data_IF_292575730584
#
_entry.id   IF_292575730584
#
_cell.length_a   1.000
_cell.length_b   1.000
_cell.length_c   1.000
_cell.angle_alpha   90.00
_cell.angle_beta   90.00
_cell.angle_gamma   90.00
#
_symmetry.space_group_name_H-M   'P 1'
#
loop_
_entity.id
_entity.type
_entity.pdbx_description
1 polymer ?
#
# COMPACT_ATOMS: atom_id res chain seq x y z
N UNK A 1 15.65 -39.72 -57.96
CA UNK A 1 17.12 -39.07 -57.39
C UNK A 1 16.63 -38.50 -56.24
N UNK A 2 16.61 -39.09 -54.86
CA UNK A 2 16.69 -39.12 -53.68
C UNK A 2 18.11 -38.90 -52.78
N UNK A 3 17.80 -37.57 -52.58
CA UNK A 3 19.07 -36.94 -51.51
C UNK A 3 18.55 -37.11 -49.94
N UNK A 4 19.25 -37.85 -49.22
CA UNK A 4 19.23 -38.23 -47.73
C UNK A 4 19.50 -37.21 -46.89
N UNK A 5 18.68 -36.56 -45.95
CA UNK A 5 19.48 -37.38 -44.44
C UNK A 5 20.83 -36.59 -43.99
N UNK A 6 20.50 -35.57 -43.33
CA UNK A 6 20.80 -35.47 -42.09
C UNK A 6 22.20 -35.26 -41.87
N UNK A 7 22.62 -34.87 -40.40
CA UNK A 7 24.08 -34.21 -40.19
C UNK A 7 24.32 -32.88 -40.48
N UNK A 8 24.45 -32.04 -39.24
CA UNK A 8 25.07 -31.09 -38.91
C UNK A 8 24.53 -29.88 -38.33
N UNK A 9 24.13 -30.89 -36.75
CA UNK A 9 23.70 -30.00 -35.50
C UNK A 9 24.78 -30.34 -34.25
N UNK A 10 25.72 -29.93 -34.25
CA UNK A 10 26.49 -29.93 -33.23
C UNK A 10 25.44 -29.97 -31.63
N UNK A 11 25.28 -30.99 -30.85
CA UNK A 11 24.46 -31.08 -29.57
C UNK A 11 25.40 -31.51 -28.57
N UNK A 12 25.72 -30.26 -27.56
CA UNK A 12 26.35 -30.90 -26.14
C UNK A 12 26.90 -29.08 -25.43
N UNK A 13 25.76 -28.20 -25.40
CA UNK A 13 25.55 -26.91 -24.26
C UNK A 13 24.92 -27.61 -23.46
N UNK A 14 26.06 -28.89 -22.42
CA UNK A 14 25.76 -29.03 -20.89
C UNK A 14 26.25 -28.08 -20.08
N UNK A 15 24.66 -26.87 -20.17
CA UNK A 15 25.10 -26.17 -18.97
C UNK A 15 24.40 -26.87 -17.56
N UNK A 16 25.27 -27.30 -16.84
CA UNK A 16 24.97 -27.81 -15.62
C UNK A 16 25.09 -26.18 -14.97
N UNK A 17 23.69 -25.77 -14.34
CA UNK A 17 23.27 -24.62 -13.41
C UNK A 17 23.16 -25.35 -12.03
N UNK A 18 23.86 -26.10 -11.57
CA UNK A 18 23.57 -26.51 -10.20
C UNK A 18 23.29 -25.37 -9.19
N UNK A 19 22.26 -24.23 -9.41
CA UNK A 19 21.93 -24.01 -8.24
C UNK A 19 21.32 -24.47 -7.69
N UNK A 20 21.38 -25.00 -6.15
CA UNK A 20 20.97 -25.56 -5.22
C UNK A 20 19.78 -24.92 -4.77
N UNK A 21 18.26 -24.85 -4.76
CA UNK A 21 17.40 -24.55 -4.58
C UNK A 21 17.02 -24.55 -2.88
N UNK A 22 17.68 -24.74 -1.90
CA UNK A 22 17.53 -25.22 -0.26
C UNK A 22 17.48 -22.99 0.23
N UNK A 23 16.44 -22.95 -0.87
CA UNK A 23 15.93 -21.61 -0.09
C UNK A 23 14.73 -22.73 0.82
N UNK A 24 14.79 -22.34 1.75
CA UNK A 24 14.26 -22.46 2.64
C UNK A 24 12.74 -22.00 3.11
N UNK A 25 11.89 -22.03 1.70
CA UNK A 25 10.64 -21.46 1.50
C UNK A 25 9.70 -22.10 2.79
N UNK A 26 9.44 -21.75 4.20
CA UNK A 26 8.23 -21.63 4.84
C UNK A 26 8.58 -20.85 6.18
N UNK A 27 8.64 -19.85 6.10
CA UNK A 27 8.21 -18.68 6.72
C UNK A 27 6.69 -18.37 6.41
N UNK A 28 5.68 -19.20 6.81
CA UNK A 28 3.91 -18.91 6.57
C UNK A 28 4.23 -17.54 6.57
N UNK A 29 3.56 -16.12 5.76
CA UNK A 29 3.01 -15.49 6.39
C UNK A 29 1.84 -15.48 6.54
N UNK A 30 1.89 -15.94 7.85
CA UNK A 30 0.77 -15.96 8.89
C UNK A 30 0.18 -13.98 8.88
N UNK A 31 0.47 -13.33 7.30
CA UNK A 31 -0.22 -12.50 7.30
C UNK A 31 -2.03 -12.17 7.22
N UNK A 32 -2.07 -12.51 8.30
CA UNK A 32 -3.54 -11.98 8.41
C UNK A 32 -3.21 -10.34 8.52
N UNK A 33 -3.26 -9.83 7.24
CA UNK A 33 -3.92 -8.46 6.91
C UNK A 33 -5.43 -8.69 7.18
N UNK A 34 -6.01 -9.34 8.17
CA UNK A 34 -7.27 -9.17 8.15
C UNK A 34 -8.09 -7.57 7.73
N UNK A 35 -7.24 -7.05 7.66
CA UNK A 35 -7.32 -5.32 7.89
C UNK A 35 -8.69 -5.60 6.36
N UNK A 36 -9.75 -5.21 6.99
CA UNK A 36 -11.41 -4.82 6.16
C UNK A 36 -10.93 -4.12 5.12
N UNK A 37 -11.37 -4.64 3.33
CA UNK A 37 -11.53 -3.54 2.29
C UNK A 37 -11.87 -2.29 3.12
N UNK A 38 -12.81 -2.38 3.82
CA UNK A 38 -13.22 -0.80 4.21
C UNK A 38 -11.94 -0.03 4.94
N UNK A 39 -10.82 -0.39 5.53
CA UNK A 39 -10.04 -0.09 6.79
C UNK A 39 -9.01 0.47 5.92
N UNK A 40 -8.75 -0.78 4.86
CA UNK A 40 -7.54 0.16 3.99
C UNK A 40 -7.70 0.92 3.08
N UNK A 41 -9.18 1.16 2.26
CA UNK A 41 -9.66 2.46 1.33
C UNK A 41 -9.89 3.70 2.73
N UNK A 42 -10.16 3.55 4.19
CA UNK A 42 -10.04 4.26 4.80
C UNK A 42 -8.28 5.39 5.10
N UNK A 43 -7.75 4.00 5.31
CA UNK A 43 -6.18 4.48 5.36
C UNK A 43 -5.86 4.91 4.12
N UNK A 44 -5.95 4.64 3.10
CA UNK A 44 -5.56 5.27 1.91
C UNK A 44 -5.92 6.91 1.80
N UNK A 45 -7.65 7.19 1.84
CA UNK A 45 -8.27 8.48 2.07
C UNK A 45 -7.46 9.49 2.80
N UNK A 46 -7.32 8.57 4.46
CA UNK A 46 -6.10 9.81 5.45
C UNK A 46 -4.55 9.60 5.23
N UNK A 47 -4.28 9.13 4.67
CA UNK A 47 -2.74 9.48 3.95
C UNK A 47 -2.63 10.29 3.03
N UNK A 48 -3.41 10.24 1.73
CA UNK A 48 -4.31 11.76 0.90
C UNK A 48 -4.64 12.80 1.61
N UNK A 49 -4.97 12.69 2.54
CA UNK A 49 -5.71 14.22 3.42
C UNK A 49 -4.00 14.44 4.23
N UNK A 50 -3.48 14.09 4.88
CA UNK A 50 -2.30 14.12 5.36
C UNK A 50 -1.27 14.63 4.27
N UNK A 51 -1.41 13.90 3.23
CA UNK A 51 -0.08 14.46 1.77
C UNK A 51 -0.75 15.95 1.45
N UNK A 52 -2.21 16.20 1.31
CA UNK A 52 -2.72 17.90 1.14
C UNK A 52 -2.19 19.03 2.22
N UNK A 53 -1.85 18.33 3.32
CA UNK A 53 -1.86 18.85 4.92
C UNK A 53 -0.24 19.35 5.19
N UNK A 54 0.55 18.08 4.81
CA UNK A 54 1.73 18.52 5.11
C UNK A 54 2.48 19.28 4.40
N UNK A 55 3.60 20.25 5.40
CA UNK A 55 4.25 21.71 5.05
C UNK A 55 5.46 21.54 4.01
N UNK A 56 5.30 19.72 4.22
CA UNK A 56 7.27 19.27 3.28
C UNK A 56 6.48 18.95 1.82
N UNK A 57 6.80 19.06 0.94
CA UNK A 57 6.50 18.10 -0.10
C UNK A 57 7.13 16.98 0.31
N UNK A 58 8.34 16.11 0.55
CA UNK A 58 9.28 14.78 0.73
C UNK A 58 7.92 14.27 2.09
N UNK A 59 7.32 15.15 2.82
CA UNK A 59 6.64 13.88 3.56
C UNK A 59 5.26 13.87 2.68
N UNK A 60 4.73 15.15 1.55
CA UNK A 60 3.24 14.51 0.96
C UNK A 60 4.25 13.24 0.17
N UNK A 61 4.89 12.94 -0.52
CA UNK A 61 5.65 11.91 -1.24
C UNK A 61 5.96 10.77 -0.72
N UNK A 62 5.83 10.68 0.29
CA UNK A 62 5.86 9.24 1.54
C UNK A 62 4.69 8.74 1.55
N UNK A 63 3.79 10.06 1.67
CA UNK A 63 2.64 9.53 2.21
C UNK A 63 1.36 8.91 0.83
N UNK A 64 1.61 9.59 -0.10
CA UNK A 64 1.73 9.16 -1.76
C UNK A 64 1.86 7.96 -1.89
N UNK A 65 3.11 8.16 -1.80
CA UNK A 65 4.00 6.62 -2.25
C UNK A 65 3.53 5.38 -1.75
N UNK A 66 2.90 5.37 -0.74
CA UNK A 66 2.18 4.27 0.32
C UNK A 66 0.88 3.79 -0.25
N UNK A 67 -0.27 5.09 -1.25
CA UNK A 67 -1.15 4.22 -1.51
C UNK A 67 -1.46 2.98 -2.96
N UNK A 68 -0.71 2.91 -3.34
CA UNK A 68 -0.45 2.17 -4.23
C UNK A 68 -0.29 0.59 -3.50
N UNK A 69 0.78 0.48 -2.98
CA UNK A 69 0.90 -0.77 -1.79
C UNK A 69 -0.30 -1.25 -1.18
N UNK A 70 -0.89 0.03 -0.96
CA UNK A 70 -2.44 -0.31 -0.17
C UNK A 70 -3.23 -0.84 -1.04
N UNK A 71 -3.54 -0.03 -2.22
CA UNK A 71 -4.39 -0.69 -3.59
C UNK A 71 -4.30 -2.31 -3.72
N UNK A 72 -2.80 -2.61 -3.59
CA UNK A 72 -2.26 -3.86 -4.36
C UNK A 72 -3.05 -4.61 -2.98
N UNK A 73 -3.30 -4.32 -2.12
CA UNK A 73 -4.06 -5.52 -0.90
C UNK A 73 -5.06 -5.62 -1.23
N UNK A 74 -5.96 -4.74 -1.79
CA UNK A 74 -7.37 -5.00 -2.19
C UNK A 74 -7.37 -5.35 -3.83
N UNK A 75 -6.66 -5.43 -4.53
CA UNK A 75 -6.01 -6.66 -5.66
C UNK A 75 -4.71 -6.50 -6.06
N UNK A 76 -4.40 -7.93 -5.26
CA UNK A 76 -3.39 -8.98 -5.24
C UNK A 76 -2.75 -8.96 -6.51
N UNK A 77 -3.32 -9.25 -7.87
CA UNK A 77 -3.14 -9.58 -8.90
C UNK A 77 -2.09 -8.42 -9.41
N UNK A 78 -2.86 -7.27 -8.88
CA UNK A 78 -1.89 -6.08 -9.84
C UNK A 78 -0.49 -5.25 -8.87
N UNK A 79 -0.12 -6.56 -7.69
CA UNK A 79 1.00 -6.46 -7.10
C UNK A 79 2.10 -5.75 -7.87
N UNK A 80 2.78 -6.85 -8.90
CA UNK A 80 3.68 -6.42 -9.49
C UNK A 80 4.03 -4.78 -10.48
N UNK A 81 2.91 -3.84 -10.52
CA UNK A 81 2.87 -3.27 -11.14
C UNK A 81 2.82 -1.67 -10.31
N UNK A 82 2.93 -2.48 -8.81
CA UNK A 82 2.90 -0.94 -7.31
C UNK A 82 4.07 -0.01 -7.85
N UNK A 83 5.52 -0.41 -8.25
CA UNK A 83 6.71 0.64 -8.36
C UNK A 83 6.19 1.59 -9.57
N UNK A 84 5.43 1.42 -10.45
CA UNK A 84 5.27 2.10 -11.58
C UNK A 84 3.89 3.08 -10.94
N UNK A 85 2.98 2.18 -10.26
CA UNK A 85 1.66 3.24 -10.06
C UNK A 85 2.57 3.98 -8.97
N UNK A 86 3.12 3.88 -8.23
CA UNK A 86 3.95 4.53 -7.43
C UNK A 86 4.95 5.85 -7.82
N UNK A 87 5.45 5.55 -8.42
CA UNK A 87 6.14 6.84 -9.47
C UNK A 87 5.22 7.74 -10.01
N UNK A 88 3.88 6.96 -10.48
CA UNK A 88 2.61 8.06 -11.43
C UNK A 88 2.39 8.78 -10.35
N UNK A 89 1.68 8.20 -9.07
CA UNK A 89 0.97 9.10 -8.26
C UNK A 89 1.70 10.09 -7.59
N UNK A 90 3.21 9.85 -6.98
CA UNK A 90 4.15 10.72 -6.81
C UNK A 90 4.30 11.95 -7.78
N UNK A 91 4.21 11.64 -8.69
CA UNK A 91 4.51 12.40 -9.78
C UNK A 91 2.94 13.52 -10.36
N UNK A 92 2.11 12.88 -9.72
CA UNK A 92 0.64 14.06 -10.20
C UNK A 92 0.50 14.01 -8.68
N UNK A 93 0.77 13.93 -8.03
CA UNK A 93 0.66 14.09 -6.56
C UNK A 93 1.46 15.36 -6.21
N UNK A 94 2.66 15.52 -6.27
CA UNK A 94 3.63 16.64 -6.39
C UNK A 94 3.13 17.82 -7.20
N UNK A 95 2.44 17.98 -8.68
CA UNK A 95 2.10 18.22 -9.56
C UNK A 95 0.85 19.04 -8.64
N UNK A 96 -0.05 18.53 -7.84
CA UNK A 96 -1.35 19.02 -7.51
C UNK A 96 -0.74 19.82 -6.51
N UNK A 97 0.24 19.27 -5.45
CA UNK A 97 0.87 20.11 -4.06
C UNK A 97 1.44 20.81 -4.45
N UNK A 98 2.20 21.39 -5.29
CA UNK A 98 3.08 22.63 -5.67
C UNK A 98 1.81 23.64 -5.61
N UNK A 99 0.61 23.18 -5.97
CA UNK A 99 -0.22 24.58 -6.85
C UNK A 99 -1.11 24.86 -5.57
N UNK A 100 -0.99 25.86 -4.92
CA UNK A 100 -2.66 26.00 -3.66
C UNK A 100 -3.73 25.89 -4.02
N UNK A 101 -4.02 26.14 -5.53
CA UNK A 101 -5.17 26.39 -5.73
C UNK A 101 -5.67 24.90 -6.02
N UNK A 102 -4.73 23.81 -6.18
CA UNK A 102 -4.62 22.22 -6.78
C UNK A 102 -4.40 21.40 -5.73
N UNK A 103 -4.09 21.98 -4.24
CA UNK A 103 -3.48 21.11 -3.47
C UNK A 103 -4.97 20.31 -2.94
N UNK A 104 -6.15 20.40 -2.02
CA UNK A 104 -7.36 20.06 -2.15
C UNK A 104 -7.30 18.61 -2.90
N UNK A 105 -6.77 18.90 -4.18
CA UNK A 105 -7.02 17.49 -4.92
C UNK A 105 -6.16 16.50 -4.85
N UNK A 106 -4.78 16.75 -4.05
CA UNK A 106 -4.13 15.55 -3.64
C UNK A 106 -5.27 14.55 -3.13
N UNK A 107 -6.00 14.43 -2.44
CA UNK A 107 -7.64 13.87 -1.86
C UNK A 107 -7.79 13.26 -2.92
N UNK A 108 -7.67 13.62 -4.08
CA UNK A 108 -8.74 12.59 -5.04
C UNK A 108 -7.69 11.43 -5.97
N UNK A 109 -6.62 11.74 -5.01
CA UNK A 109 -5.62 10.42 -5.31
C UNK A 109 -5.65 8.75 -5.37
N UNK A 110 -6.34 8.76 -4.27
CA UNK A 110 -6.40 7.61 -3.44
C UNK A 110 -7.77 6.83 -4.65
N UNK A 111 -8.49 7.23 -4.74
CA UNK A 111 -9.99 7.14 -5.96
C UNK A 111 -9.38 6.28 -7.42
N UNK A 112 -7.67 7.30 -7.49
CA UNK A 112 -7.45 7.14 -9.17
C UNK A 112 -6.61 5.81 -9.05
N UNK A 113 -5.62 5.71 -8.17
CA UNK A 113 -5.45 4.58 -7.63
C UNK A 113 -5.91 3.03 -7.58
N UNK A 114 -6.90 3.79 -6.53
CA UNK A 114 -7.72 2.14 -6.83
C UNK A 114 -8.36 1.88 -8.22
N UNK A 115 -9.25 2.49 -8.61
CA UNK A 115 -9.43 2.76 -9.83
C UNK A 115 -8.93 1.90 -11.04
N UNK A 116 -7.60 2.39 -11.31
CA UNK A 116 -6.34 1.70 -11.48
C UNK A 116 -6.00 0.84 -11.53
N UNK A 117 -5.74 0.24 -9.92
CA UNK A 117 -5.32 -1.29 -9.56
C UNK A 117 -6.17 -2.42 -9.78
N UNK A 118 -7.61 -1.91 -9.75
CA UNK A 118 -9.00 -2.77 -9.98
C UNK A 118 -8.69 -2.69 -11.62
N UNK A 119 -8.63 -2.07 -12.26
CA UNK A 119 -8.81 -2.03 -14.12
C UNK A 119 -7.37 -3.51 -14.33
N UNK A 120 -6.51 -2.76 -13.99
CA UNK A 120 -5.21 -3.88 -13.67
C UNK A 120 -5.38 -5.06 -13.66
N UNK A 121 -5.33 -5.17 -12.58
CA UNK A 121 -6.21 -6.30 -11.88
C UNK A 121 -7.07 -7.21 -12.28
N UNK A 122 -8.07 -6.51 -12.99
CA UNK A 122 -9.33 -7.38 -13.98
C UNK A 122 -8.85 -7.57 -15.21
N UNK A 123 -8.11 -6.99 -15.82
CA UNK A 123 -7.64 -7.29 -16.85
C UNK A 123 -6.33 -8.54 -17.09
N UNK A 124 -5.44 -8.78 -15.95
CA UNK A 124 -4.58 -9.69 -15.39
C UNK A 124 -5.57 -11.22 -15.60
N UNK A 125 -6.57 -11.36 -14.52
CA UNK A 125 -7.45 -12.17 -14.48
C UNK A 125 -7.96 -12.47 -15.40
N UNK A 126 -8.04 -12.17 -16.73
CA UNK A 126 -9.10 -12.41 -17.79
C UNK A 126 -7.94 -12.81 -18.84
N UNK A 127 -6.50 -12.81 -18.08
CA UNK A 127 -5.07 -13.19 -19.33
C UNK A 127 -5.14 -12.36 -20.53
N UNK A 128 -5.34 -11.22 -20.59
CA UNK A 128 -5.05 -10.08 -21.03
C UNK A 128 -3.48 -9.77 -20.95
N UNK A 129 -2.95 -9.51 -21.97
CA UNK A 129 -1.48 -8.95 -21.35
C UNK A 129 -1.80 -7.64 -21.04
N UNK A 130 -0.52 -7.22 -20.00
CA UNK A 130 -1.02 -5.72 -19.48
C UNK A 130 0.47 -5.45 -19.35
N UNK A 131 0.77 -4.62 -19.78
CA UNK A 131 2.25 -3.74 -20.32
C UNK A 131 2.33 -2.45 -19.40
N UNK A 132 3.60 -1.96 -18.95
CA UNK A 132 3.39 -0.62 -18.04
C UNK A 132 3.14 0.75 -18.89
N UNK A 133 2.90 0.46 -20.10
CA UNK A 133 2.14 1.78 -21.27
C UNK A 133 0.89 1.80 -20.67
N UNK A 134 0.92 0.33 -20.80
CA UNK A 134 -1.12 0.45 -20.28
C UNK A 134 -1.31 0.51 -19.36
N UNK A 135 -0.66 0.59 -18.27
CA UNK A 135 -0.96 0.69 -17.04
C UNK A 135 -0.80 2.22 -16.50
N UNK A 136 0.69 3.01 -17.66
CA UNK A 136 0.50 4.54 -17.01
C UNK A 136 -0.50 5.50 -17.85
N UNK A 137 -1.32 4.37 -18.89
CA UNK A 137 -2.38 5.52 -19.74
C UNK A 137 -3.42 5.40 -18.84
N UNK A 138 -4.66 4.34 -18.40
CA UNK A 138 -5.01 4.29 -17.54
C UNK A 138 -4.49 4.49 -16.43
N UNK A 139 -3.78 5.12 -15.94
CA UNK A 139 -3.70 5.98 -14.47
C UNK A 139 -3.84 7.25 -14.93
N UNK A 140 -3.30 7.66 -15.87
CA UNK A 140 -3.55 9.22 -16.69
C UNK A 140 -5.14 9.69 -17.16
N UNK A 141 -5.43 8.63 -17.95
CA UNK A 141 -6.90 8.30 -17.81
C UNK A 141 -7.60 8.82 -16.81
N UNK A 142 -7.76 8.20 -15.61
CA UNK A 142 -8.50 8.05 -14.62
C UNK A 142 -8.03 9.17 -13.58
N UNK A 143 -7.12 9.62 -13.85
CA UNK A 143 -6.22 10.95 -13.02
C UNK A 143 -7.51 11.91 -13.76
N UNK A 144 -7.23 12.27 -15.02
CA UNK A 144 -7.74 13.01 -16.16
C UNK A 144 -9.71 13.54 -15.90
N UNK A 145 -9.70 11.93 -15.64
CA UNK A 145 -11.72 11.75 -15.63
C UNK A 145 -11.53 12.63 -14.05
N UNK A 146 -11.05 12.37 -13.07
CA UNK A 146 -11.37 12.40 -11.54
C UNK A 146 -10.98 14.07 -11.60
N UNK A 147 -10.42 14.92 -12.47
CA UNK A 147 -9.66 16.44 -11.89
C UNK A 147 -10.04 17.14 -13.44
N UNK A 148 -11.53 16.56 -14.34
CA UNK A 148 -11.53 17.22 -15.31
C UNK A 148 -12.95 17.62 -15.39
N UNK A 149 -13.81 17.35 -14.49
CA UNK A 149 -14.87 17.60 -14.13
C UNK A 149 -15.03 18.01 -12.69
N UNK A 150 -15.66 19.44 -12.69
CA UNK A 150 -15.72 20.21 -11.32
C UNK A 150 -16.68 19.48 -10.20
N UNK A 151 -17.87 18.59 -10.90
CA UNK A 151 -18.64 18.71 -9.45
C UNK A 151 -18.17 17.11 -9.36
N UNK A 152 -17.70 16.11 -9.74
CA UNK A 152 -17.27 14.90 -9.90
C UNK A 152 -15.87 15.34 -8.56
N UNK A 153 -14.54 15.88 -8.80
CA UNK A 153 -13.91 16.81 -8.37
C UNK A 153 -14.13 17.06 -7.13
N UNK A 154 -15.33 17.41 -7.07
CA UNK A 154 -16.18 17.96 -5.49
C UNK A 154 -16.27 16.75 -5.05
N UNK A 155 -16.82 16.00 -5.51
CA UNK A 155 -17.74 15.08 -5.13
C UNK A 155 -16.62 14.02 -4.19
N UNK A 156 -15.42 13.49 -4.94
CA UNK A 156 -14.68 13.19 -4.75
C UNK A 156 -13.60 13.45 -3.80
N UNK A 157 -13.37 14.55 -3.33
CA UNK A 157 -12.83 15.46 -2.30
C UNK A 157 -13.54 15.22 -0.99
N UNK A 158 -15.10 15.42 -1.09
CA UNK A 158 -16.04 15.61 -0.28
C UNK A 158 -16.07 13.64 0.61
N UNK A 159 -16.24 12.77 -0.61
CA UNK A 159 -16.13 11.68 0.18
C UNK A 159 -14.32 11.38 0.75
N UNK A 160 -13.67 11.91 0.07
CA UNK A 160 -12.47 11.81 0.95
C UNK A 160 -12.34 12.02 2.44
N UNK A 161 -12.71 13.15 2.50
CA UNK A 161 -12.98 14.12 3.82
C UNK A 161 -13.60 12.98 4.94
N UNK A 162 -15.15 12.97 4.34
CA UNK A 162 -15.73 12.00 5.33
C UNK A 162 -14.98 10.78 5.59
N UNK A 163 -14.45 9.76 4.82
CA UNK A 163 -13.56 8.94 4.93
C UNK A 163 -12.93 9.17 6.03
N UNK A 164 -11.79 10.02 6.07
CA UNK A 164 -10.69 10.66 7.09
C UNK A 164 -11.35 10.78 8.43
N UNK A 165 -12.26 11.90 8.25
CA UNK A 165 -13.17 12.03 8.99
C UNK A 165 -13.05 10.90 10.37
N UNK A 166 -14.03 10.11 9.27
CA UNK A 166 -14.13 8.41 10.03
C UNK A 166 -13.36 8.08 10.32
N UNK A 167 -12.20 8.02 10.04
CA UNK A 167 -11.28 7.05 10.45
C UNK A 167 -10.49 7.78 12.18
N UNK A 168 -10.39 8.79 11.69
CA UNK A 168 -9.84 9.98 13.07
C UNK A 168 -11.13 9.26 14.14
N UNK A 169 -12.21 9.72 13.88
CA UNK A 169 -13.14 9.45 14.89
C UNK A 169 -13.03 8.08 15.48
N UNK A 170 -12.65 6.87 14.76
CA UNK A 170 -12.44 5.66 14.69
C UNK A 170 -11.39 5.34 15.33
N UNK A 171 -10.14 5.97 15.45
CA UNK A 171 -8.90 5.95 16.16
C UNK A 171 -8.85 6.41 17.61
N UNK A 172 -9.84 7.79 17.71
CA UNK A 172 -10.46 8.19 18.80
C UNK A 172 -11.06 6.80 20.10
N UNK A 173 -11.99 6.15 18.82
CA UNK A 173 -12.47 5.56 19.98
C UNK A 173 -11.93 4.53 20.38
N UNK A 174 -10.95 3.73 19.64
CA UNK A 174 -10.04 2.87 20.39
C UNK A 174 -9.10 3.04 21.13
N UNK A 175 -8.59 4.54 21.05
CA UNK A 175 -7.49 4.74 22.16
C UNK A 175 -8.74 5.34 23.43
N UNK A 176 -9.89 5.72 23.52
CA UNK A 176 -10.72 5.44 24.91
C UNK A 176 -11.07 4.39 25.40
N UNK A 177 -11.24 3.39 24.23
CA UNK A 177 -11.70 2.00 24.81
C UNK A 177 -10.52 1.05 25.43
N UNK A 178 -9.12 1.72 25.35
CA UNK A 178 -8.13 1.03 25.81
C UNK A 178 -7.30 2.23 26.89
N UNK A 179 -7.88 2.95 27.08
CA UNK A 179 -8.15 3.61 28.11
C UNK A 179 -8.81 3.58 29.51
N UNK A 180 -9.86 3.06 28.99
CA UNK A 180 -10.85 2.84 29.86
C UNK A 180 -10.72 0.77 30.30
N UNK A 181 -10.65 0.11 29.23
CA UNK A 181 -9.51 -0.73 29.99
C UNK A 181 -8.14 -0.52 30.45
N UNK A 182 -8.21 0.37 30.97
CA UNK A 182 -6.94 0.94 32.04
C UNK A 182 -6.00 -0.01 32.57
N UNK A 183 -4.42 0.08 32.21
CA UNK A 183 -3.43 -0.72 32.54
C UNK A 183 -3.75 -1.88 33.60
N UNK A 184 -4.17 -2.99 33.28
CA UNK A 184 -4.63 -3.75 34.11
C UNK A 184 -3.84 -3.64 35.54
N UNK A 185 -4.18 -2.96 36.13
CA UNK A 185 -3.43 -2.43 37.35
C UNK A 185 -2.91 -3.31 37.83
N UNK A 186 -1.35 -3.59 37.77
CA UNK A 186 -0.19 -4.91 37.42
C UNK A 186 -0.82 -5.44 38.84
N UNK A 187 -1.50 -6.70 38.97
CA UNK A 187 -1.86 -7.09 39.83
C UNK A 187 -0.58 -7.46 41.21
N UNK A 188 -1.28 -6.53 41.69
CA UNK A 188 -0.22 -6.22 43.19
C UNK A 188 0.40 -7.30 43.39
N UNK A 189 2.04 -7.12 42.99
CA UNK A 189 2.42 -8.78 43.29
C UNK A 189 2.87 -8.85 44.59
N UNK A 190 1.89 -9.15 45.36
CA UNK A 190 2.96 -9.68 46.66
C UNK A 190 4.31 -9.83 46.88
N UNK A 191 4.43 -8.94 47.42
CA UNK A 191 5.92 -8.63 48.00
C UNK A 191 6.91 -9.67 47.88
N UNK A 192 7.31 -9.74 46.22
CA UNK A 192 8.68 -10.56 45.70
C UNK A 192 9.74 -9.60 46.57
N UNK A 193 10.99 -9.87 47.35
CA UNK A 193 11.94 -9.25 47.72
C UNK A 193 13.23 -9.78 46.82
N UNK A 194 13.40 -8.88 45.98
CA UNK A 194 14.66 -8.52 44.85
C UNK A 194 15.70 -8.55 45.65
N UNK A 195 16.36 -9.81 45.26
CA UNK A 195 17.85 -9.98 46.54
C UNK A 195 18.87 -9.65 44.91
N UNK A 196 19.69 -8.76 44.95
CA UNK A 196 20.51 -8.12 44.06
C UNK A 196 21.82 -8.17 44.75
N UNK A 197 22.85 -9.43 44.51
CA UNK A 197 24.01 -8.77 45.04
C UNK A 197 24.27 -9.66 46.85
N UNK A 198 23.25 -10.18 47.34
CA UNK A 198 23.28 -11.07 48.69
C UNK A 198 22.36 -10.02 49.40
N UNK A 199 22.34 -8.13 48.59
CA UNK A 199 21.57 -7.41 50.03
C UNK A 199 20.36 -7.65 49.85
N UNK A 200 19.00 -7.91 50.32
CA UNK A 200 17.62 -7.73 50.28
C UNK A 200 17.52 -5.90 50.46
N UNK A 201 16.95 -5.38 50.01
CA UNK A 201 16.45 -4.22 49.42
C UNK A 201 14.65 -4.05 49.93
N UNK A 202 14.53 -3.71 50.89
CA UNK A 202 13.10 -3.50 51.00
C UNK A 202 12.59 -2.15 50.32
N UNK A 203 11.48 -2.01 49.50
CA UNK A 203 11.13 -0.76 49.39
C UNK A 203 10.40 -0.09 50.43
N UNK A 204 10.50 1.05 51.12
CA UNK A 204 9.89 1.70 52.20
C UNK A 204 9.02 3.03 50.95
#
# INVERSE_FOLDING_TARGET
MSIMMEDLLPADGELEFYGDPEDEYFGDPEFESASSPAAEIRLMEHLAAMAAQTESESEAEAFLGALPALAARLAPAAARWVPELTKRAVQVGRQLWNSPAARPYVQALPHVVRRTTADVAGRYSRGAPVSLDLVTRRFAHHASQALRDPRRRRRVVQRARQADQAWIAEARRRAQQAGRGGPGRPAAVPGRSIVVNGQRWCRC
#
